data_IF_358578357991
#
_entry.id   IF_358578357991
#
_cell.length_a   1.000
_cell.length_b   1.000
_cell.length_c   1.000
_cell.angle_alpha   90.00
_cell.angle_beta   90.00
_cell.angle_gamma   90.00
#
_symmetry.space_group_name_H-M   'P 1'
#
loop_
_entity.id
_entity.type
_entity.pdbx_description
1 polymer ?
#
# COMPACT_ATOMS: atom_id res chain seq x y z
N UNK A 1 75.72 -32.67 -0.51
CA UNK A 1 75.22 -30.72 0.09
C UNK A 1 74.70 -30.56 -1.52
N UNK A 2 72.87 -30.45 -1.31
CA UNK A 2 72.01 -30.09 -2.10
C UNK A 2 71.96 -29.04 -1.37
N UNK A 3 71.70 -27.94 -1.75
CA UNK A 3 71.03 -26.57 -1.12
C UNK A 3 69.44 -26.65 -1.62
N UNK A 4 68.14 -26.33 -1.22
CA UNK A 4 66.90 -26.22 -1.44
C UNK A 4 66.59 -24.63 -1.47
N UNK A 5 65.81 -25.02 -2.65
CA UNK A 5 65.24 -23.45 -3.28
C UNK A 5 64.20 -23.10 -2.55
N UNK A 6 64.27 -21.76 -2.05
CA UNK A 6 62.92 -21.32 -1.37
C UNK A 6 62.14 -20.72 -2.64
N UNK A 7 60.79 -21.06 -2.76
CA UNK A 7 59.94 -20.24 -3.80
C UNK A 7 58.85 -19.34 -2.66
N UNK A 8 59.34 -17.80 -3.24
CA UNK A 8 58.57 -16.93 -2.48
C UNK A 8 57.28 -16.68 -3.22
N UNK A 9 56.16 -17.23 -2.91
CA UNK A 9 54.69 -17.08 -3.19
C UNK A 9 54.63 -15.30 -2.19
N UNK A 10 54.54 -14.42 -3.29
CA UNK A 10 53.99 -13.31 -4.02
C UNK A 10 52.53 -12.82 -3.10
N UNK A 11 52.07 -12.76 -1.85
CA UNK A 11 50.32 -12.59 -1.97
C UNK A 11 50.27 -11.03 -2.56
N UNK A 12 49.43 -10.80 -3.93
CA UNK A 12 48.38 -9.72 -3.91
C UNK A 12 47.72 -9.31 -3.26
N UNK A 13 47.55 -8.50 -2.67
CA UNK A 13 46.34 -7.96 -1.75
C UNK A 13 45.87 -6.97 -2.91
N UNK A 14 44.48 -7.43 -3.43
CA UNK A 14 43.55 -6.87 -3.78
C UNK A 14 42.91 -5.89 -2.73
N UNK A 15 43.85 -4.43 -2.65
CA UNK A 15 42.61 -3.52 -2.30
C UNK A 15 41.37 -3.01 -3.29
N UNK A 16 40.05 -3.61 -2.58
CA UNK A 16 38.59 -3.45 -2.93
C UNK A 16 38.67 -1.86 -2.40
N UNK A 17 39.01 -1.14 -3.64
CA UNK A 17 38.46 0.29 -3.47
C UNK A 17 37.03 0.68 -3.53
N UNK A 18 36.80 0.82 -2.00
CA UNK A 18 35.10 1.44 -2.33
C UNK A 18 34.46 2.21 -2.70
N UNK A 19 34.18 2.22 -4.09
CA UNK A 19 33.45 3.17 -4.76
C UNK A 19 32.36 3.65 -4.30
N UNK A 20 32.12 5.20 -3.93
CA UNK A 20 31.46 5.78 -2.97
C UNK A 20 30.27 5.28 -3.70
N UNK A 21 29.01 4.96 -3.67
CA UNK A 21 27.66 4.76 -4.45
C UNK A 21 27.71 6.00 -5.10
N UNK A 22 27.98 6.36 -6.05
CA UNK A 22 27.40 7.54 -6.61
C UNK A 22 25.69 7.49 -6.48
N UNK A 23 25.03 8.54 -6.33
CA UNK A 23 23.73 9.02 -6.60
C UNK A 23 23.23 8.46 -8.09
N UNK A 24 22.29 7.50 -8.11
CA UNK A 24 22.29 7.50 -9.14
C UNK A 24 21.22 8.32 -9.85
N UNK A 25 21.86 8.07 -11.10
CA UNK A 25 20.67 9.54 -12.08
C UNK A 25 19.11 9.21 -12.38
N UNK A 26 18.64 9.78 -11.68
CA UNK A 26 16.84 9.32 -11.73
C UNK A 26 16.31 10.77 -12.77
N UNK A 27 15.72 10.56 -13.95
CA UNK A 27 15.13 11.64 -14.60
C UNK A 27 13.91 10.73 -15.30
N UNK A 28 13.27 12.30 -16.16
CA UNK A 28 12.15 11.73 -16.78
C UNK A 28 12.13 11.99 -18.25
N UNK A 29 11.31 10.74 -19.43
CA UNK A 29 11.78 10.70 -20.53
C UNK A 29 10.28 10.58 -21.63
N UNK A 30 9.62 11.19 -21.56
CA UNK A 30 8.07 11.43 -22.00
C UNK A 30 7.53 10.96 -20.94
N UNK A 31 6.72 10.04 -20.62
CA UNK A 31 6.30 8.86 -20.17
C UNK A 31 7.13 8.07 -19.45
N UNK A 32 8.44 7.81 -19.33
CA UNK A 32 8.99 6.96 -18.26
C UNK A 32 10.45 7.48 -17.50
N UNK A 33 9.75 7.04 -16.84
CA UNK A 33 11.22 7.50 -15.70
C UNK A 33 11.95 6.29 -16.25
N UNK A 34 13.73 7.18 -16.03
CA UNK A 34 15.05 6.29 -15.93
C UNK A 34 15.88 6.62 -15.14
N UNK A 35 16.40 5.76 -14.41
CA UNK A 35 17.46 5.27 -13.32
C UNK A 35 18.25 4.55 -14.22
N UNK A 36 19.75 5.05 -13.88
CA UNK A 36 20.78 4.96 -14.68
C UNK A 36 20.75 4.87 -15.90
N UNK A 37 20.21 5.74 -16.76
CA UNK A 37 19.96 5.53 -18.57
C UNK A 37 19.48 4.45 -18.77
N UNK A 38 18.32 3.70 -17.59
CA UNK A 38 17.06 3.12 -18.36
C UNK A 38 15.79 2.77 -17.89
N UNK A 39 14.81 2.69 -18.61
CA UNK A 39 14.16 2.30 -18.68
C UNK A 39 12.96 2.04 -17.19
N UNK A 40 12.73 2.63 -16.41
CA UNK A 40 12.77 2.24 -15.17
C UNK A 40 10.97 2.10 -14.60
N UNK A 41 10.90 0.75 -13.89
CA UNK A 41 9.11 0.50 -13.62
C UNK A 41 9.37 0.56 -12.34
N UNK A 42 8.69 1.24 -11.84
CA UNK A 42 8.53 1.67 -10.03
C UNK A 42 7.28 0.41 -9.58
N UNK A 43 7.96 -0.67 -9.86
CA UNK A 43 6.96 -1.87 -8.82
C UNK A 43 7.47 -2.43 -7.66
N UNK A 44 6.20 -2.04 -6.56
CA UNK A 44 6.67 -1.15 -5.35
C UNK A 44 5.66 -1.41 -4.50
N UNK A 45 5.66 -1.12 -2.65
CA UNK A 45 4.27 -0.70 -2.04
C UNK A 45 4.37 -0.34 -1.38
N UNK A 46 3.59 0.50 -0.60
CA UNK A 46 4.25 1.73 0.31
C UNK A 46 3.38 0.89 1.72
N UNK A 47 4.74 1.18 2.77
CA UNK A 47 5.15 0.26 3.64
C UNK A 47 6.72 1.00 4.12
N UNK A 48 6.70 0.31 5.79
CA UNK A 48 7.84 0.58 6.31
C UNK A 48 8.94 -0.36 6.33
N UNK A 49 8.25 -1.40 6.68
CA UNK A 49 9.30 -2.80 7.24
C UNK A 49 8.98 -3.90 6.32
N UNK A 50 9.54 -4.49 6.49
CA UNK A 50 9.66 -5.94 5.64
C UNK A 50 10.62 -6.01 4.34
N UNK A 51 11.35 -5.12 4.60
CA UNK A 51 11.87 -4.45 3.02
C UNK A 51 12.66 -5.72 2.28
N UNK A 52 13.48 -6.77 2.83
CA UNK A 52 14.17 -7.88 2.29
C UNK A 52 12.47 -8.80 1.67
N UNK A 53 12.12 -9.09 2.54
CA UNK A 53 10.37 -9.58 1.78
C UNK A 53 9.72 -8.82 0.83
N UNK A 54 9.75 -7.63 0.62
CA UNK A 54 9.31 -6.83 -0.63
C UNK A 54 10.44 -7.04 -1.54
N UNK A 55 11.80 -7.20 -1.65
CA UNK A 55 12.66 -6.76 -2.08
C UNK A 55 12.53 -8.20 -2.89
N UNK A 56 11.88 -9.41 -2.11
CA UNK A 56 11.90 -11.12 -2.96
C UNK A 56 10.25 -10.96 -3.62
N UNK A 57 10.29 -10.27 -3.55
CA UNK A 57 8.43 -10.31 -4.36
C UNK A 57 9.33 -9.67 -5.95
N UNK A 58 9.86 -9.39 -6.33
CA UNK A 58 10.66 -8.67 -7.67
C UNK A 58 10.32 -6.71 -7.38
N UNK A 59 9.51 -6.13 -6.63
CA UNK A 59 10.16 -5.32 -6.33
C UNK A 59 11.14 -4.49 -5.81
N UNK A 60 10.86 -3.25 -6.65
CA UNK A 60 11.89 -2.03 -6.83
C UNK A 60 12.11 -1.05 -5.52
N UNK A 61 10.74 -0.84 -5.49
CA UNK A 61 10.11 0.35 -4.92
C UNK A 61 9.64 0.82 -3.71
N UNK A 62 9.40 0.95 -2.31
CA UNK A 62 9.24 1.46 -1.62
C UNK A 62 8.93 3.06 -1.29
N UNK A 63 7.29 3.39 -0.72
CA UNK A 63 7.08 4.41 -0.81
C UNK A 63 6.64 4.71 0.58
N UNK A 64 6.79 6.23 1.16
CA UNK A 64 6.67 6.77 2.09
C UNK A 64 5.78 7.89 2.33
N UNK A 65 5.19 8.59 3.28
CA UNK A 65 4.25 9.72 3.14
C UNK A 65 4.55 10.88 3.86
N UNK A 66 5.32 10.84 5.20
CA UNK A 66 5.73 11.64 5.85
C UNK A 66 6.81 11.24 6.98
N UNK A 67 7.11 10.02 7.43
CA UNK A 67 8.24 9.78 7.86
C UNK A 67 9.55 10.19 7.84
N UNK A 68 10.41 10.50 9.08
CA UNK A 68 11.87 10.34 9.05
C UNK A 68 12.38 9.30 8.39
N UNK A 69 12.70 9.64 6.90
CA UNK A 69 13.09 8.49 5.93
C UNK A 69 14.48 8.04 6.17
N UNK A 70 15.19 8.04 7.27
CA UNK A 70 16.83 8.05 7.37
C UNK A 70 17.38 6.78 7.14
N UNK A 71 16.52 5.92 8.43
CA UNK A 71 16.78 4.79 8.63
C UNK A 71 15.99 3.74 7.35
N UNK A 72 14.86 4.19 6.90
CA UNK A 72 14.35 3.30 5.93
C UNK A 72 15.06 3.67 5.00
N UNK A 73 15.61 4.64 4.41
CA UNK A 73 16.50 4.71 3.58
C UNK A 73 17.73 3.93 3.12
N UNK A 74 18.43 3.96 4.43
CA UNK A 74 19.57 3.25 4.55
C UNK A 74 18.85 1.80 4.48
N UNK A 75 18.14 1.55 5.07
CA UNK A 75 17.34 -0.25 4.77
C UNK A 75 16.92 -0.78 3.57
N UNK A 76 16.69 0.52 2.90
CA UNK A 76 16.22 0.20 1.61
C UNK A 76 17.22 0.19 0.16
N UNK A 77 18.51 1.06 0.53
CA UNK A 77 19.64 0.73 0.12
C UNK A 77 20.48 -1.06 0.08
N UNK A 78 20.03 -1.28 1.49
CA UNK A 78 20.26 -2.37 1.86
C UNK A 78 20.15 -3.62 1.10
N UNK A 79 18.46 -3.43 0.73
CA UNK A 79 17.66 -4.16 0.54
C UNK A 79 17.79 -4.03 -1.17
N UNK A 80 18.56 -3.35 -2.04
CA UNK A 80 18.38 -2.55 -2.99
C UNK A 80 17.28 -2.28 -3.57
N UNK A 81 16.25 -1.77 -2.99
CA UNK A 81 15.22 -1.11 -2.98
C UNK A 81 15.59 0.60 -2.96
N UNK A 82 14.76 1.07 -4.22
CA UNK A 82 14.36 2.55 -4.41
C UNK A 82 13.45 3.02 -2.83
N UNK A 83 13.40 4.59 -2.95
CA UNK A 83 12.35 4.76 -2.38
C UNK A 83 11.75 6.38 -2.93
N UNK A 84 10.76 6.61 -2.62
CA UNK A 84 9.84 7.38 -3.28
C UNK A 84 9.83 8.05 -1.93
N UNK A 85 10.47 9.39 -1.12
CA UNK A 85 10.07 10.17 0.02
C UNK A 85 9.08 11.24 0.18
N UNK A 86 8.08 10.59 0.19
CA UNK A 86 6.51 11.13 0.75
C UNK A 86 7.12 12.31 1.71
N UNK A 87 6.47 13.53 1.38
CA UNK A 87 6.29 14.83 2.50
C UNK A 87 5.24 14.78 3.00
N UNK A 88 4.73 15.04 3.73
CA UNK A 88 3.02 15.28 4.47
C UNK A 88 2.53 16.68 3.63
N UNK A 89 1.67 17.27 3.43
CA UNK A 89 1.22 18.34 3.19
C UNK A 89 0.13 18.55 3.95
N UNK A 90 0.18 19.36 4.60
CA UNK A 90 -1.46 19.03 6.19
C UNK A 90 -2.54 19.73 5.00
N UNK A 91 -3.79 19.15 5.08
CA UNK A 91 -5.04 18.44 4.27
C UNK A 91 -5.98 19.91 4.91
N UNK A 92 -6.47 20.88 4.45
CA UNK A 92 -7.44 21.49 4.46
C UNK A 92 -8.57 21.19 5.36
N UNK A 93 -9.18 20.02 5.13
CA UNK A 93 -10.06 18.91 5.55
C UNK A 93 -10.11 19.05 7.11
N UNK A 94 -8.68 19.28 7.61
CA UNK A 94 -8.22 18.52 8.76
C UNK A 94 -7.83 20.02 9.85
N UNK A 95 -8.41 21.40 8.53
CA UNK A 95 -7.86 22.44 9.43
C UNK A 95 -7.58 23.22 8.71
N UNK A 96 -6.29 22.95 7.96
CA UNK A 96 -4.96 23.46 7.54
C UNK A 96 -5.46 24.84 6.25
N UNK A 97 -4.90 25.63 6.66
CA UNK A 97 -5.40 27.06 5.87
C UNK A 97 -3.84 27.27 4.74
N UNK A 98 -4.38 27.35 3.83
CA UNK A 98 -3.19 27.35 2.88
C UNK A 98 -2.95 29.14 2.30
N UNK A 99 -3.90 30.13 3.00
CA UNK A 99 -3.68 31.42 3.19
C UNK A 99 -3.02 32.48 4.19
N UNK A 100 -2.91 30.79 5.37
CA UNK A 100 -1.67 31.18 6.60
C UNK A 100 -0.56 30.89 5.80
N UNK A 101 -0.35 32.26 5.70
CA UNK A 101 1.80 32.27 4.95
C UNK A 101 2.30 31.32 5.99
N UNK A 102 2.06 31.83 7.70
CA UNK A 102 3.10 31.38 8.81
C UNK A 102 3.32 29.55 8.63
N UNK A 103 2.00 29.07 8.83
CA UNK A 103 1.50 27.68 8.21
C UNK A 103 2.57 26.96 7.78
N UNK A 104 2.13 27.53 6.19
CA UNK A 104 3.24 27.12 5.00
C UNK A 104 4.53 27.40 4.96
N UNK A 105 5.40 28.75 5.65
CA UNK A 105 6.09 28.41 5.76
C UNK A 105 6.85 27.44 6.46
N UNK A 106 6.14 27.10 7.67
CA UNK A 106 6.46 25.91 8.88
C UNK A 106 6.48 24.75 7.85
N UNK A 107 5.55 24.31 7.20
CA UNK A 107 6.06 23.22 6.58
C UNK A 107 7.16 23.28 5.29
N UNK A 108 7.15 24.20 4.90
CA UNK A 108 7.91 24.39 3.88
C UNK A 108 9.76 24.27 4.32
N UNK A 109 9.61 24.94 5.36
CA UNK A 109 11.17 24.95 6.14
C UNK A 109 11.35 23.54 6.63
N UNK A 110 10.14 22.73 6.70
CA UNK A 110 10.11 21.06 6.76
C UNK A 110 11.23 20.47 5.59
N UNK A 111 10.04 20.13 4.68
CA UNK A 111 10.35 20.22 3.32
C UNK A 111 12.37 20.17 3.42
N UNK A 112 12.26 21.59 3.12
CA UNK A 112 13.78 21.92 3.52
C UNK A 112 14.68 21.33 3.66
N UNK A 113 14.51 21.18 4.66
CA UNK A 113 15.55 20.31 5.94
C UNK A 113 15.64 19.01 5.51
N UNK A 114 14.72 18.42 4.80
CA UNK A 114 13.97 17.18 4.45
C UNK A 114 15.01 17.05 3.13
N UNK A 115 14.99 17.69 2.49
CA UNK A 115 15.44 17.49 0.66
C UNK A 115 17.17 17.94 0.97
N UNK A 116 17.71 19.13 1.97
CA UNK A 116 18.88 19.17 1.88
C UNK A 116 19.76 18.37 2.80
N UNK A 117 19.34 17.24 3.68
CA UNK A 117 19.32 16.08 4.19
C UNK A 117 20.08 15.11 3.68
N UNK A 118 18.58 14.82 2.80
CA UNK A 118 18.62 13.24 1.87
C UNK A 118 18.82 13.31 0.42
N UNK A 119 18.49 14.04 -0.21
CA UNK A 119 18.98 14.21 -1.40
C UNK A 119 20.13 13.56 -2.51
N UNK A 120 21.29 13.52 -1.61
CA UNK A 120 22.60 12.43 -2.01
C UNK A 120 22.31 11.24 -1.88
N UNK A 121 20.94 10.44 -0.81
CA UNK A 121 20.92 9.20 -0.86
C UNK A 121 20.61 8.53 -1.91
N UNK A 122 21.66 7.67 -2.23
CA UNK A 122 21.26 7.08 -3.81
C UNK A 122 20.12 5.70 -3.47
N UNK A 123 19.75 5.39 -2.52
CA UNK A 123 18.25 5.03 -2.59
C UNK A 123 16.67 5.98 -2.99
N UNK A 124 17.52 7.49 -3.07
CA UNK A 124 16.01 8.05 -3.60
C UNK A 124 15.54 7.76 -5.09
N UNK A 125 14.17 7.95 -5.02
CA UNK A 125 13.93 7.51 -6.65
C UNK A 125 13.13 9.14 -6.97
N UNK A 126 12.56 9.63 -5.97
CA UNK A 126 11.57 10.85 -6.41
C UNK A 126 11.30 11.34 -4.65
N UNK A 127 10.63 13.00 -5.12
CA UNK A 127 10.07 13.58 -3.44
C UNK A 127 8.27 13.66 -4.18
N UNK A 128 7.72 12.51 -2.79
CA UNK A 128 5.99 12.61 -2.86
C UNK A 128 5.47 13.69 -2.33
N UNK A 129 4.91 14.70 -3.06
CA UNK A 129 4.55 15.53 -2.16
C UNK A 129 2.90 15.76 -2.10
N UNK A 130 2.46 15.64 -0.47
CA UNK A 130 1.64 14.99 -0.55
C UNK A 130 0.41 13.84 -0.57
N UNK A 131 -0.07 13.52 -0.11
CA UNK A 131 -1.54 12.62 -0.38
C UNK A 131 -2.64 12.79 -0.39
N UNK A 132 -2.91 13.15 -1.29
CA UNK A 132 -4.53 13.20 -1.58
C UNK A 132 -5.31 14.31 -1.31
N UNK A 133 -4.31 15.62 -0.79
CA UNK A 133 -4.93 16.73 -0.24
C UNK A 133 -5.62 17.60 -0.96
N UNK A 134 -6.57 17.09 -1.70
CA UNK A 134 -7.64 17.40 -2.40
C UNK A 134 -8.75 16.39 -2.44
N UNK A 135 -9.08 15.51 -1.09
CA UNK A 135 -10.20 15.06 -0.91
C UNK A 135 -11.33 15.50 -0.22
N UNK A 136 -12.35 14.73 -0.19
CA UNK A 136 -13.18 15.60 0.31
C UNK A 136 -13.20 16.94 0.46
N UNK A 137 -12.48 17.79 -0.33
CA UNK A 137 -13.02 19.17 -0.72
C UNK A 137 -13.90 19.46 -1.94
N UNK A 138 -14.22 20.65 -1.82
CA UNK A 138 -15.17 21.21 -3.27
C UNK A 138 -14.23 21.72 -3.74
N UNK A 139 -14.81 21.87 -5.13
CA UNK A 139 -13.56 22.23 -6.30
C UNK A 139 -12.85 23.75 -5.98
N UNK A 140 -13.95 24.60 -5.06
CA UNK A 140 -13.74 25.74 -4.33
C UNK A 140 -12.22 25.90 -3.49
N UNK A 141 -12.50 24.90 -2.55
CA UNK A 141 -11.61 25.00 -1.63
C UNK A 141 -10.39 23.65 -2.11
N UNK A 142 -10.16 23.19 -3.23
CA UNK A 142 -9.27 22.06 -3.82
C UNK A 142 -8.45 23.26 -4.97
N UNK A 143 -9.46 24.48 -5.16
CA UNK A 143 -8.61 25.21 -5.66
C UNK A 143 -7.00 26.09 -5.10
N UNK A 144 -6.49 26.00 -3.96
CA UNK A 144 -5.76 26.18 -2.67
C UNK A 144 -4.45 25.35 -2.70
N UNK A 145 -5.18 24.32 -2.87
CA UNK A 145 -4.22 22.94 -3.12
C UNK A 145 -3.46 22.83 -4.24
N UNK A 146 -3.77 23.17 -5.33
CA UNK A 146 -2.92 22.97 -6.30
C UNK A 146 -1.56 24.00 -6.33
N UNK A 147 -1.49 25.38 -6.24
CA UNK A 147 -0.62 26.17 -5.83
C UNK A 147 0.40 25.72 -4.97
N UNK A 148 -0.12 25.23 -3.73
CA UNK A 148 0.57 24.86 -2.17
C UNK A 148 1.52 23.43 -3.11
N UNK A 149 0.96 22.57 -3.67
CA UNK A 149 1.60 21.55 -4.38
C UNK A 149 2.88 22.00 -5.18
N UNK A 150 2.46 23.20 -6.16
CA UNK A 150 3.32 24.00 -6.70
C UNK A 150 4.51 24.75 -5.92
N UNK A 151 4.10 25.17 -5.09
CA UNK A 151 5.58 25.54 -3.80
C UNK A 151 6.10 25.27 -3.84
N UNK A 152 5.44 23.96 -3.23
CA UNK A 152 6.58 22.68 -2.23
C UNK A 152 7.27 21.86 -3.70
N UNK A 153 6.86 21.65 -4.68
CA UNK A 153 7.69 21.06 -5.79
C UNK A 153 8.49 22.09 -6.10
N UNK A 154 8.34 23.19 -6.73
CA UNK A 154 9.40 24.08 -7.24
C UNK A 154 10.74 24.70 -5.94
N UNK A 155 10.09 24.07 -4.69
CA UNK A 155 11.12 24.18 -3.73
C UNK A 155 12.12 23.23 -3.84
N UNK A 156 11.61 22.06 -3.91
CA UNK A 156 12.27 20.71 -4.02
C UNK A 156 13.09 20.95 -5.23
N UNK A 157 12.67 21.12 -6.36
CA UNK A 157 13.49 21.43 -7.82
C UNK A 157 14.75 22.28 -7.50
N UNK A 158 14.66 22.87 -6.50
CA UNK A 158 15.69 24.23 -6.80
C UNK A 158 16.92 23.47 -5.64
N UNK A 159 16.43 23.03 -4.84
CA UNK A 159 17.03 22.32 -3.61
C UNK A 159 17.96 20.68 -4.23
N UNK A 160 17.16 20.36 -4.89
CA UNK A 160 17.26 19.24 -5.75
C UNK A 160 16.81 18.68 -7.57
N UNK A 161 18.17 19.45 -8.36
CA UNK A 161 17.50 18.95 -9.78
C UNK A 161 17.52 17.58 -10.03
N UNK A 162 18.64 16.72 -9.07
CA UNK A 162 18.67 15.02 -9.34
C UNK A 162 17.55 14.41 -8.97
N UNK A 163 16.76 14.91 -9.35
CA UNK A 163 15.45 13.71 -8.77
C UNK A 163 14.14 14.42 -9.07
N UNK A 164 13.27 13.40 -9.54
CA UNK A 164 11.91 14.45 -10.12
C UNK A 164 10.94 14.38 -8.85
N UNK A 165 10.00 15.13 -8.73
CA UNK A 165 8.76 15.71 -8.13
C UNK A 165 7.47 15.00 -8.49
N UNK A 166 6.98 13.87 -7.26
CA UNK A 166 5.77 13.73 -7.55
C UNK A 166 4.57 13.91 -7.32
N UNK A 167 3.65 14.27 -7.32
CA UNK A 167 2.46 14.49 -6.46
C UNK A 167 1.33 13.55 -6.63
N UNK A 168 0.90 12.98 -5.66
CA UNK A 168 -0.42 11.98 -5.33
C UNK A 168 -1.72 12.76 -5.05
N UNK A 169 -2.51 11.95 -6.28
CA UNK A 169 -4.05 12.33 -6.13
C UNK A 169 -5.21 10.97 -5.79
N UNK A 170 -6.29 11.02 -5.07
CA UNK A 170 -7.48 10.10 -5.22
C UNK A 170 -8.03 10.20 -6.64
N UNK A 171 -7.63 9.22 -7.44
CA UNK A 171 -8.18 9.11 -8.52
C UNK A 171 -7.92 10.38 -9.59
N UNK A 172 -8.36 10.51 -10.75
CA UNK A 172 -8.02 11.15 -11.71
C UNK A 172 -9.15 12.25 -11.01
N UNK A 173 -10.43 11.97 -10.62
CA UNK A 173 -11.52 12.30 -10.75
C UNK A 173 -11.82 13.15 -11.85
N UNK A 174 -12.94 14.24 -12.65
CA UNK A 174 -13.31 14.67 -13.89
C UNK A 174 -11.77 15.86 -14.29
N UNK A 175 -11.17 16.65 -13.12
CA UNK A 175 -10.53 17.22 -14.14
C UNK A 175 -9.06 17.81 -12.85
N UNK A 176 -9.28 16.65 -11.94
CA UNK A 176 -7.92 17.44 -11.23
C UNK A 176 -6.39 17.24 -11.66
N UNK A 177 -5.91 15.95 -12.82
CA UNK A 177 -4.95 15.86 -13.28
C UNK A 177 -4.71 16.65 -14.73
N UNK A 178 -5.61 17.58 -14.73
CA UNK A 178 -6.00 19.09 -16.05
C UNK A 178 -5.57 19.97 -14.70
N UNK A 179 -5.94 19.90 -13.41
CA UNK A 179 -5.56 20.89 -12.74
C UNK A 179 -4.05 20.91 -12.28
N UNK A 180 -3.61 20.23 -11.92
CA UNK A 180 -2.08 19.62 -10.81
C UNK A 180 -1.26 19.98 -12.78
N UNK A 181 -1.48 19.37 -14.05
CA UNK A 181 -0.68 20.11 -14.90
C UNK A 181 -0.67 21.33 -15.27
N UNK A 182 -1.54 22.40 -14.95
CA UNK A 182 -1.85 23.82 -15.26
C UNK A 182 -1.28 24.53 -14.23
N UNK A 183 -1.36 23.93 -12.83
CA UNK A 183 -1.29 25.04 -11.51
C UNK A 183 -0.25 24.12 -10.72
N UNK A 184 0.56 23.12 -11.16
CA UNK A 184 1.84 22.59 -10.61
C UNK A 184 2.56 21.72 -11.62
N UNK A 185 3.08 22.66 -12.86
CA UNK A 185 3.93 22.53 -13.65
C UNK A 185 4.95 21.81 -13.17
N UNK A 186 5.81 21.88 -12.06
CA UNK A 186 7.06 21.59 -11.34
C UNK A 186 6.85 20.11 -11.36
N UNK A 187 5.94 19.46 -11.15
CA UNK A 187 5.65 18.06 -11.07
C UNK A 187 5.83 17.12 -12.30
N UNK A 188 6.61 16.43 -12.03
CA UNK A 188 7.14 15.90 -12.83
C UNK A 188 6.36 13.99 -13.42
N UNK A 189 6.19 13.74 -12.00
CA UNK A 189 5.40 12.43 -12.01
C UNK A 189 3.92 13.00 -11.33
N UNK A 190 3.02 11.79 -12.29
CA UNK A 190 1.57 11.70 -11.46
C UNK A 190 1.64 10.41 -10.59
N UNK A 191 0.97 10.66 -9.71
CA UNK A 191 0.70 9.61 -8.89
C UNK A 191 -0.59 9.29 -8.63
N UNK A 192 -1.25 8.02 -8.41
CA UNK A 192 -2.80 7.77 -8.55
C UNK A 192 -2.38 7.02 -7.38
N UNK A 193 -3.50 7.71 -6.49
CA UNK A 193 -3.74 6.12 -5.25
C UNK A 193 -5.41 5.62 -6.11
N UNK A 194 -5.94 4.57 -6.74
CA UNK A 194 -6.93 3.39 -7.06
C UNK A 194 -7.56 2.53 -6.47
N UNK A 195 -8.61 1.94 -6.36
CA UNK A 195 -8.61 0.96 -5.77
C UNK A 195 -10.43 0.49 -6.96
N UNK A 196 -10.32 -0.71 -6.80
CA UNK A 196 -11.45 -1.63 -7.67
C UNK A 196 -10.76 -0.97 -9.26
N UNK A 197 -11.93 -1.41 -10.20
CA UNK A 197 -12.19 -1.57 -11.66
C UNK A 197 -12.12 -0.03 -12.07
N UNK A 198 -11.50 1.00 -11.49
CA UNK A 198 -10.39 1.88 -11.92
C UNK A 198 -9.50 2.05 -12.01
N UNK A 199 -8.38 0.83 -11.62
CA UNK A 199 -7.55 0.82 -12.12
C UNK A 199 -7.44 0.56 -13.35
N UNK A 200 -8.51 -0.03 -14.35
CA UNK A 200 -8.51 -0.70 -15.45
C UNK A 200 -8.25 0.28 -16.43
N UNK A 201 -8.86 1.54 -15.92
CA UNK A 201 -9.06 2.76 -17.20
C UNK A 201 -8.30 3.97 -16.72
N UNK A 202 -7.70 4.28 -15.47
CA UNK A 202 -7.16 5.15 -14.76
C UNK A 202 -6.12 6.18 -15.81
N UNK A 203 -5.37 4.85 -16.41
CA UNK A 203 -4.08 5.82 -17.19
C UNK A 203 -4.22 6.55 -18.26
N UNK A 204 -6.08 5.85 -19.19
CA UNK A 204 -6.66 6.63 -20.18
C UNK A 204 -7.35 7.97 -19.71
N UNK A 205 -7.79 7.93 -18.57
CA UNK A 205 -8.59 8.69 -17.88
C UNK A 205 -7.51 9.86 -17.55
N UNK A 206 -6.08 9.45 -17.38
CA UNK A 206 -5.17 10.37 -16.93
C UNK A 206 -4.54 11.63 -18.70
N UNK A 207 -4.14 10.66 -18.94
CA UNK A 207 -4.22 10.86 -20.41
C UNK A 207 -5.48 11.93 -20.83
N UNK A 208 -6.51 11.42 -20.86
CA UNK A 208 -7.72 12.49 -21.60
C UNK A 208 -7.48 13.96 -20.71
N UNK A 209 -7.21 13.79 -19.56
CA UNK A 209 -6.66 15.08 -18.87
C UNK A 209 -5.54 15.96 -18.84
N UNK A 210 -4.87 15.47 -20.33
CA UNK A 210 -3.40 15.64 -20.76
C UNK A 210 -2.17 15.44 -20.05
N UNK A 211 -2.44 14.90 -19.10
CA UNK A 211 -1.09 14.16 -18.45
C UNK A 211 -0.22 13.35 -19.62
N UNK A 212 1.18 14.15 -20.16
CA UNK A 212 2.70 13.59 -20.38
C UNK A 212 3.48 13.33 -20.09
N UNK A 213 3.54 13.22 -18.23
CA UNK A 213 4.66 12.69 -17.85
C UNK A 213 4.43 11.08 -17.33
N UNK A 214 5.56 10.64 -16.68
CA UNK A 214 4.88 9.77 -15.66
C UNK A 214 4.01 9.00 -15.37
N UNK A 215 3.09 7.90 -15.01
CA UNK A 215 2.43 7.95 -14.27
C UNK A 215 2.89 6.67 -13.56
N UNK A 216 2.23 7.14 -12.04
CA UNK A 216 2.40 5.49 -10.95
C UNK A 216 1.41 5.57 -10.31
N UNK A 217 1.04 3.87 -9.83
CA UNK A 217 -0.08 3.90 -9.71
C UNK A 217 0.60 3.52 -8.01
N UNK A 218 -0.13 4.56 -6.88
CA UNK A 218 1.01 4.80 -5.86
C UNK A 218 0.10 4.02 -4.15
N UNK A 219 -0.79 3.73 -4.42
CA UNK A 219 -1.39 2.88 -4.02
C UNK A 219 -2.83 1.86 -5.12
N UNK A 220 -2.82 0.95 -4.63
CA UNK A 220 -4.25 0.07 -4.83
C UNK A 220 -4.08 -0.95 -3.96
N UNK A 221 -5.65 -1.40 -4.48
CA UNK A 221 -6.32 -2.42 -3.71
C UNK A 221 -7.58 -3.02 -4.68
N UNK A 222 -7.72 -3.89 -3.87
CA UNK A 222 -8.46 -5.14 -4.81
C UNK A 222 -10.75 -4.26 -4.56
N UNK A 223 -10.53 -3.37 -3.33
CA UNK A 223 -11.98 -2.88 -3.78
C UNK A 223 -11.97 -1.58 -2.38
N UNK A 224 -12.30 -0.20 -2.78
CA UNK A 224 -11.97 0.62 -1.47
C UNK A 224 -13.54 0.49 -1.08
N UNK A 225 -13.47 0.93 0.38
CA UNK A 225 -14.89 0.80 1.24
C UNK A 225 -16.01 1.46 1.12
N UNK A 226 -15.20 2.57 0.36
CA UNK A 226 -16.86 3.69 -0.26
C UNK A 226 -17.23 3.10 -1.50
N UNK A 227 -16.84 1.94 -2.46
CA UNK A 227 -17.21 1.32 -3.28
C UNK A 227 -17.90 -0.04 -3.23
N UNK A 228 -17.68 -0.41 -1.39
CA UNK A 228 -18.20 -1.53 -1.30
C UNK A 228 -19.81 -2.04 -1.28
N UNK A 229 -20.57 -3.12 -1.48
CA UNK A 229 -22.04 -2.88 -0.96
C UNK A 229 -22.37 -3.11 0.11
N UNK A 230 -23.33 -2.34 0.43
CA UNK A 230 -23.29 -2.19 1.93
C UNK A 230 -25.05 -3.46 2.72
N UNK A 231 -24.51 -3.66 3.86
CA UNK A 231 -26.18 -3.87 4.55
C UNK A 231 -27.07 -3.21 4.90
N UNK A 232 -28.13 -3.50 5.01
CA UNK A 232 -28.98 -2.84 5.34
C UNK A 232 -29.20 -1.50 6.19
N UNK A 233 -28.01 -1.76 7.06
CA UNK A 233 -27.35 -1.08 8.44
C UNK A 233 -26.29 0.31 7.82
N UNK A 234 -25.77 0.24 6.56
CA UNK A 234 -24.89 0.65 6.17
C UNK A 234 -23.49 -0.18 6.28
N UNK A 235 -23.25 -0.87 6.72
CA UNK A 235 -22.09 -1.81 7.01
C UNK A 235 -21.54 -2.23 5.53
N UNK A 236 -20.25 -1.81 5.31
CA UNK A 236 -19.49 -2.39 4.21
C UNK A 236 -18.93 -3.36 4.12
N UNK A 237 -19.68 -4.80 2.71
CA UNK A 237 -19.15 -6.04 2.76
C UNK A 237 -18.00 -5.89 2.62
N UNK A 238 -17.14 -6.48 2.95
CA UNK A 238 -15.25 -6.48 2.97
C UNK A 238 -15.43 -8.20 1.97
N UNK A 239 -14.76 -8.04 0.97
CA UNK A 239 -14.56 -9.37 0.41
C UNK A 239 -13.00 -10.26 0.98
N UNK A 240 -13.35 -11.56 0.75
CA UNK A 240 -12.36 -12.70 1.04
C UNK A 240 -10.93 -11.97 0.81
N UNK A 241 -9.75 -12.29 1.40
CA UNK A 241 -8.58 -12.49 0.94
C UNK A 241 -8.39 -12.70 -0.61
N UNK A 242 -8.82 -13.98 -0.56
CA UNK A 242 -8.57 -14.51 -1.86
C UNK A 242 -9.66 -14.01 -3.26
N UNK A 243 -10.82 -13.58 -3.02
CA UNK A 243 -11.70 -12.38 -3.53
C UNK A 243 -10.58 -10.98 -4.53
N UNK A 244 -9.93 -10.81 -2.81
CA UNK A 244 -9.05 -9.57 -3.31
C UNK A 244 -8.03 -9.64 -3.79
N UNK A 245 -7.30 -11.12 -4.41
CA UNK A 245 -5.92 -11.77 -5.01
C UNK A 245 -6.43 -12.12 -6.43
N UNK A 246 -7.95 -12.18 -6.50
CA UNK A 246 -8.03 -12.60 -7.95
C UNK A 246 -8.46 -10.77 -8.84
N UNK A 247 -8.97 -9.97 -7.67
CA UNK A 247 -9.55 -8.43 -8.40
C UNK A 247 -8.00 -7.88 -8.66
N UNK A 248 -6.97 -7.74 -7.72
CA UNK A 248 -5.48 -7.46 -7.57
C UNK A 248 -4.70 -8.13 -8.83
N UNK A 249 -4.90 -9.66 -8.96
CA UNK A 249 -4.31 -10.00 -10.28
C UNK A 249 -4.56 -9.39 -11.57
N UNK A 250 -5.60 -9.50 -11.64
CA UNK A 250 -6.30 -8.53 -13.13
C UNK A 250 -6.08 -7.02 -13.19
N UNK A 251 -5.90 -6.35 -12.18
CA UNK A 251 -5.62 -4.77 -11.91
C UNK A 251 -3.93 -4.83 -12.06
N UNK A 252 -2.90 -5.78 -11.57
CA UNK A 252 -1.36 -5.83 -11.85
C UNK A 252 -1.13 -6.78 -13.17
N UNK A 253 -2.33 -7.43 -13.53
CA UNK A 253 -1.84 -7.67 -15.14
C UNK A 253 -2.28 -6.81 -15.98
N UNK A 254 -2.99 -5.55 -16.15
CA UNK A 254 -3.61 -4.96 -16.66
C UNK A 254 -2.42 -3.99 -16.66
N UNK A 255 -1.80 -3.50 -15.04
CA UNK A 255 -0.92 -2.06 -15.58
C UNK A 255 0.45 -2.46 -15.96
N UNK A 256 1.01 -3.92 -15.58
CA UNK A 256 2.07 -4.72 -16.42
C UNK A 256 2.24 -4.58 -17.46
N UNK A 257 1.05 -4.68 -18.40
CA UNK A 257 0.47 -4.73 -19.98
C UNK A 257 0.95 -3.29 -20.40
N UNK A 258 0.57 -2.14 -19.27
CA UNK A 258 1.03 -1.04 -19.91
C UNK A 258 1.93 -0.27 -19.45
N UNK A 259 2.92 -1.41 -18.87
CA UNK A 259 4.48 -0.88 -17.89
C UNK A 259 4.35 0.03 -17.12
N UNK A 260 3.14 0.12 -16.32
CA UNK A 260 3.22 1.60 -15.31
C UNK A 260 3.11 0.57 -13.87
N UNK A 261 4.59 1.29 -13.55
CA UNK A 261 4.74 0.93 -11.97
C UNK A 261 3.40 0.94 -10.80
N UNK A 262 3.07 -0.22 -9.92
CA UNK A 262 2.08 -0.18 -9.25
C UNK A 262 2.37 -0.71 -7.86
N UNK A 263 1.88 -0.06 -6.58
CA UNK A 263 1.98 -0.35 -5.48
C UNK A 263 0.90 -0.47 -4.57
N UNK A 264 0.70 -2.04 -4.63
CA UNK A 264 -0.38 -2.16 -3.70
C UNK A 264 -0.02 -2.22 -2.18
N UNK A 265 -1.76 -1.54 -1.41
CA UNK A 265 -1.99 -1.21 -0.49
C UNK A 265 -2.25 -2.02 0.69
N UNK A 266 -1.69 -2.18 1.75
CA UNK A 266 -0.69 -2.28 2.66
C UNK A 266 0.40 -2.90 2.54
N UNK A 267 1.73 -2.57 2.39
CA UNK A 267 2.64 -3.79 2.89
C UNK A 267 2.51 -3.43 4.10
N UNK A 268 2.07 -4.37 5.02
CA UNK A 268 2.24 -4.25 6.29
C UNK A 268 0.61 -4.69 6.63
N UNK A 269 0.27 -4.31 7.83
CA UNK A 269 -1.04 -4.23 8.97
C UNK A 269 -1.48 -2.77 9.29
N UNK A 270 -2.60 -2.44 8.86
CA UNK A 270 -3.32 -1.28 9.28
C UNK A 270 -4.96 -1.72 9.60
N UNK A 271 -5.35 -1.02 10.77
CA UNK A 271 -6.79 -0.78 11.32
C UNK A 271 -7.27 0.44 10.29
N UNK A 272 -8.03 0.04 9.55
CA UNK A 272 -8.80 0.92 8.30
C UNK A 272 -10.40 0.29 7.85
N UNK A 273 -11.72 0.68 8.43
CA UNK A 273 -12.99 0.17 8.29
C UNK A 273 -12.88 -1.63 9.24
N UNK A 274 -11.57 -2.22 8.70
CA UNK A 274 -11.32 -3.42 9.37
C UNK A 274 -9.93 -3.81 9.29
N UNK A 275 -9.71 -4.92 10.41
CA UNK A 275 -7.94 -4.93 10.39
C UNK A 275 -7.35 -5.68 9.21
N UNK A 276 -8.57 -5.89 8.38
CA UNK A 276 -7.91 -7.07 7.04
C UNK A 276 -8.50 -5.96 5.83
N UNK A 277 -9.11 -4.55 5.74
CA UNK A 277 -9.17 -4.18 4.19
C UNK A 277 -8.66 -4.01 3.65
N UNK A 278 -7.84 -3.33 3.42
CA UNK A 278 -6.52 -3.10 2.83
C UNK A 278 -4.64 -4.16 3.11
N UNK A 279 -4.82 -4.01 4.49
CA UNK A 279 -3.99 -5.09 4.79
C UNK A 279 -3.54 -6.04 3.79
N UNK A 280 -1.83 -6.46 3.92
CA UNK A 280 -1.21 -7.71 3.25
C UNK A 280 -0.79 -8.63 3.86
N UNK A 281 -0.26 -8.21 5.62
CA UNK A 281 -0.05 -8.84 6.07
C UNK A 281 -1.04 -8.87 7.25
N UNK A 282 -0.98 -10.19 8.05
CA UNK A 282 -1.52 -10.04 9.61
C UNK A 282 -0.71 -9.28 10.60
N UNK A 283 -1.22 -9.21 11.78
CA UNK A 283 -0.98 -8.41 12.42
C UNK A 283 0.26 -9.72 12.92
N UNK A 284 0.26 -10.55 12.88
CA UNK A 284 0.69 -11.64 13.66
C UNK A 284 2.27 -11.78 12.55
N UNK A 285 1.87 -11.26 11.27
CA UNK A 285 3.23 -11.17 9.87
C UNK A 285 3.10 -11.88 9.36
N UNK A 286 1.69 -13.03 9.30
CA UNK A 286 1.27 -13.85 7.82
C UNK A 286 0.85 -13.16 6.91
N UNK A 287 1.49 -13.25 5.58
CA UNK A 287 1.36 -12.65 4.12
C UNK A 287 -0.38 -13.02 3.96
N UNK A 288 -0.78 -12.94 2.85
CA UNK A 288 -1.97 -13.32 2.22
C UNK A 288 -2.11 -13.56 0.29
N UNK A 289 -2.72 -14.36 0.31
CA UNK A 289 -3.19 -14.84 -1.24
C UNK A 289 -2.15 -13.19 -2.19
N UNK A 290 -2.71 -12.14 -1.95
CA UNK A 290 -2.21 -11.04 -2.40
C UNK A 290 -0.37 -10.43 -2.85
N UNK A 291 -0.15 -11.05 -1.92
CA UNK A 291 1.72 -10.73 -1.90
C UNK A 291 1.77 -12.34 -2.56
N UNK A 292 1.08 -13.27 -3.36
CA UNK A 292 1.85 -13.95 -4.25
C UNK A 292 1.22 -13.32 -5.69
N UNK A 293 -0.15 -12.85 -5.95
CA UNK A 293 0.04 -12.22 -6.82
C UNK A 293 1.20 -11.04 -7.36
N UNK A 294 1.51 -10.43 -6.06
CA UNK A 294 2.62 -9.49 -6.78
C UNK A 294 3.33 -10.12 -6.98
N UNK A 295 4.27 -11.05 -6.36
CA UNK A 295 5.56 -11.88 -6.54
C UNK A 295 5.58 -12.65 -7.83
N UNK A 296 4.64 -12.94 -8.55
CA UNK A 296 4.33 -13.69 -9.93
C UNK A 296 4.16 -13.11 -10.72
N UNK A 297 3.28 -11.62 -10.36
CA UNK A 297 3.70 -10.26 -11.72
C UNK A 297 5.00 -9.70 -11.57
N UNK A 298 5.57 -9.68 -10.55
CA UNK A 298 7.01 -9.42 -10.52
C UNK A 298 7.98 -10.22 -10.78
N UNK A 299 7.83 -11.51 -11.16
CA UNK A 299 8.75 -12.69 -10.97
C UNK A 299 9.80 -12.75 -10.46
N UNK A 300 9.15 -12.32 -8.84
CA UNK A 300 9.84 -13.00 -7.50
C UNK A 300 9.25 -13.92 -6.76
N UNK A 301 9.57 -14.09 -5.59
CA UNK A 301 8.88 -14.47 -5.06
C UNK A 301 8.19 -14.27 -3.47
N UNK A 302 6.91 -14.82 -3.18
CA UNK A 302 6.50 -14.81 -1.90
C UNK A 302 6.96 -15.04 -0.72
N UNK A 303 7.77 -16.02 -0.56
CA UNK A 303 8.55 -17.05 0.29
C UNK A 303 9.82 -17.42 -0.43
N UNK A 304 10.91 -17.93 0.51
CA UNK A 304 11.48 -18.75 0.08
C UNK A 304 11.82 -20.70 -0.34
N UNK A 305 10.51 -20.92 -0.03
CA UNK A 305 10.19 -22.40 0.29
C UNK A 305 9.04 -22.61 -0.67
N UNK A 306 8.53 -21.93 -1.72
CA UNK A 306 7.53 -21.83 -2.28
C UNK A 306 5.78 -22.25 -1.94
N UNK A 307 5.82 -21.87 -0.77
CA UNK A 307 4.47 -22.02 -0.07
C UNK A 307 3.21 -20.86 -0.59
N UNK A 308 2.47 -21.22 -0.60
CA UNK A 308 0.98 -20.19 -1.00
C UNK A 308 0.30 -20.29 -0.08
N UNK A 309 -0.14 -19.19 -0.17
CA UNK A 309 -1.87 -19.06 1.08
C UNK A 309 -2.45 -19.79 0.68
N UNK A 310 -3.29 -19.84 2.18
CA UNK A 310 -4.90 -20.90 1.91
C UNK A 310 -5.89 -20.26 1.27
N UNK A 311 -6.80 -20.63 0.50
CA UNK A 311 -8.12 -20.30 -0.10
C UNK A 311 -9.07 -20.19 0.80
N UNK A 312 -9.81 -18.99 0.79
CA UNK A 312 -11.43 -19.14 1.33
C UNK A 312 -12.13 -19.77 -0.10
N UNK A 313 -12.99 -20.80 -0.27
CA UNK A 313 -13.79 -20.70 -1.34
C UNK A 313 -15.11 -20.12 -1.18
N UNK A 314 -15.94 -20.27 0.50
CA UNK A 314 -17.14 -19.72 0.64
C UNK A 314 -17.16 -19.24 2.34
N UNK A 315 -17.27 -18.31 2.37
CA UNK A 315 -17.42 -17.56 3.47
C UNK A 315 -19.31 -17.57 3.75
N UNK A 316 -19.98 -17.79 4.53
CA UNK A 316 -21.26 -17.39 4.44
C UNK A 316 -22.51 -17.09 5.81
N UNK A 317 -22.90 -16.84 6.06
CA UNK A 317 -24.36 -16.49 7.58
C UNK A 317 -24.75 -17.45 6.83
N UNK A 318 -25.53 -18.28 7.38
CA UNK A 318 -26.41 -19.11 7.34
C UNK A 318 -27.76 -18.95 7.70
N UNK A 319 -29.05 -18.28 6.70
CA UNK A 319 -29.64 -17.60 7.66
C UNK A 319 -29.75 -16.00 7.00
N UNK A 320 -30.67 -15.29 8.01
CA UNK A 320 -30.71 -13.56 7.48
C UNK A 320 -29.10 -13.07 8.27
N UNK A 321 -29.16 -11.85 7.87
CA UNK A 321 -28.27 -11.33 8.70
C UNK A 321 -28.92 -10.10 9.74
N UNK A 322 -29.54 -9.91 9.75
CA UNK A 322 -30.35 -9.50 10.82
C UNK A 322 -31.39 -10.21 11.39
N UNK A 323 -31.11 -10.82 12.58
CA UNK A 323 -31.64 -11.67 13.49
C UNK A 323 -31.75 -11.42 14.99
N UNK A 324 -33.37 -12.01 15.21
CA UNK A 324 -33.45 -11.67 16.79
C UNK A 324 -32.28 -12.48 18.03
N UNK A 325 -32.76 -12.04 19.53
CA UNK A 325 -31.20 -12.36 20.23
C UNK A 325 -31.43 -13.95 20.34
N UNK A 326 -32.25 -14.53 20.23
CA UNK A 326 -32.75 -15.93 20.67
C UNK A 326 -32.47 -16.87 19.67
N UNK A 327 -31.80 -15.96 17.99
CA UNK A 327 -31.42 -16.99 17.03
C UNK A 327 -30.44 -17.17 17.14
N UNK A 328 -29.56 -18.62 16.77
CA UNK A 328 -28.29 -18.67 17.21
C UNK A 328 -27.72 -19.35 15.14
N UNK A 329 -27.74 -18.46 14.94
CA UNK A 329 -27.49 -18.68 13.37
C UNK A 329 -25.83 -19.43 13.36
N UNK A 330 -25.49 -20.04 12.00
CA UNK A 330 -24.53 -20.48 11.66
C UNK A 330 -23.59 -20.43 10.80
N UNK A 331 -22.32 -19.76 10.78
CA UNK A 331 -21.47 -19.19 9.42
C UNK A 331 -20.58 -20.61 9.32
N UNK A 332 -20.75 -20.95 8.02
CA UNK A 332 -19.94 -21.79 6.95
C UNK A 332 -18.85 -21.45 6.41
N UNK A 333 -17.89 -22.07 6.48
CA UNK A 333 -16.23 -21.99 5.64
C UNK A 333 -16.01 -23.20 5.13
N UNK A 334 -15.88 -22.73 3.77
CA UNK A 334 -15.39 -23.70 2.83
C UNK A 334 -13.93 -23.11 2.79
N UNK A 335 -12.95 -24.11 2.93
CA UNK A 335 -11.03 -23.45 2.75
C UNK A 335 -10.58 -24.83 1.36
N UNK A 336 -9.41 -24.51 1.31
CA UNK A 336 -8.68 -24.99 0.24
C UNK A 336 -6.78 -24.86 0.71
N UNK A 337 -5.92 -25.62 0.55
CA UNK A 337 -4.40 -25.31 0.76
C UNK A 337 -3.88 -25.64 -0.27
N UNK A 338 -3.47 -24.74 -1.00
CA UNK A 338 -3.00 -25.10 -2.37
C UNK A 338 -1.27 -26.09 -2.24
N UNK A 339 -1.03 -26.17 -1.30
CA UNK A 339 0.32 -27.16 -1.14
C UNK A 339 0.31 -28.32 0.05
N UNK A 340 -1.76 -28.35 0.13
CA UNK A 340 -1.93 -29.62 1.30
C UNK A 340 -1.82 -29.38 2.38
N UNK A 341 -1.43 -28.00 3.13
CA UNK A 341 -0.93 -28.26 4.29
C UNK A 341 -2.00 -27.84 5.64
N UNK A 342 -1.98 -28.47 6.64
CA UNK A 342 -3.06 -28.64 7.38
C UNK A 342 -3.36 -26.90 7.97
N UNK A 343 -4.93 -26.84 8.16
CA UNK A 343 -5.45 -25.10 7.91
C UNK A 343 -5.62 -25.54 10.06
N UNK A 344 -5.55 -24.53 10.29
CA UNK A 344 -5.59 -24.01 11.53
C UNK A 344 -6.87 -22.51 11.13
N UNK A 345 -8.28 -23.11 11.53
CA UNK A 345 -9.30 -21.83 11.51
C UNK A 345 -9.52 -21.10 12.69
N UNK A 346 -9.40 -20.05 13.00
CA UNK A 346 -9.53 -18.67 14.14
C UNK A 346 -10.58 -17.94 14.15
N UNK A 347 -11.74 -17.95 14.58
CA UNK A 347 -12.55 -16.86 14.31
C UNK A 347 -12.95 -15.79 15.56
N UNK A 348 -13.37 -14.42 15.05
CA UNK A 348 -13.23 -13.85 16.15
C UNK A 348 -14.76 -12.89 15.84
N UNK A 349 -15.33 -12.61 17.12
CA UNK A 349 -16.32 -11.70 16.66
C UNK A 349 -15.86 -9.94 17.16
N UNK A 350 -16.30 -9.22 16.43
CA UNK A 350 -16.15 -7.86 16.95
C UNK A 350 -17.27 -7.46 16.56
N UNK A 351 -17.19 -5.61 17.34
CA UNK A 351 -18.56 -4.97 17.19
C UNK A 351 -17.91 -4.14 15.98
N UNK A 352 -19.15 -3.86 15.20
CA UNK A 352 -19.13 -3.28 13.70
C UNK A 352 -18.07 -1.25 14.01
N UNK A 353 -17.50 -1.00 13.58
CA UNK A 353 -16.77 0.70 13.24
C UNK A 353 -18.21 1.45 13.19
N UNK A 354 -18.16 2.56 13.87
CA UNK A 354 -18.65 3.10 13.55
C UNK A 354 -18.17 4.54 13.31
N UNK A 355 -16.66 4.53 13.32
CA UNK A 355 -16.10 5.30 12.59
C UNK A 355 -15.57 4.76 11.53
N UNK A 356 -15.61 6.01 10.69
CA UNK A 356 -14.75 5.93 9.11
C UNK A 356 -13.77 6.93 9.08
N UNK A 357 -12.30 6.32 8.76
CA UNK A 357 -11.27 7.70 8.82
C UNK A 357 -11.50 7.78 7.38
N UNK A 358 -10.89 9.05 7.21
CA UNK A 358 -11.00 9.51 5.62
C UNK A 358 -9.25 9.51 4.98
N UNK A 359 -9.00 9.11 3.96
CA UNK A 359 -7.76 9.34 3.44
C UNK A 359 -6.61 8.58 4.00
N UNK A 360 -7.17 7.42 4.54
CA UNK A 360 -5.88 6.48 5.62
C UNK A 360 -5.82 7.00 6.75
N UNK A 361 -6.55 7.72 7.61
CA UNK A 361 -6.47 8.33 8.90
C UNK A 361 -6.63 7.10 9.94
N UNK A 362 -6.25 6.98 11.05
CA UNK A 362 -6.08 6.30 12.18
C UNK A 362 -7.29 5.50 12.11
N UNK A 363 -7.68 4.64 12.74
CA UNK A 363 -8.67 4.45 13.55
C UNK A 363 -8.63 3.61 14.26
N UNK A 364 -9.42 3.02 16.08
CA UNK A 364 -9.49 2.47 16.81
C UNK A 364 -10.01 1.44 16.31
N UNK A 365 -9.04 0.18 16.67
CA UNK A 365 -9.65 -1.07 16.77
C UNK A 365 -10.93 -1.50 17.23
N UNK A 366 -12.04 -1.88 16.83
CA UNK A 366 -13.38 -2.14 17.56
C UNK A 366 -13.57 -3.13 18.95
N UNK A 367 -14.24 -3.26 20.03
CA UNK A 367 -13.93 -4.20 21.23
C UNK A 367 -14.49 -5.94 20.15
N UNK A 368 -13.49 -6.37 20.95
CA UNK A 368 -13.98 -7.88 20.25
C UNK A 368 -14.95 -9.04 21.78
N UNK A 369 -15.57 -9.94 21.05
CA UNK A 369 -16.52 -10.40 21.63
C UNK A 369 -16.48 -12.19 21.66
N UNK A 370 -15.45 -12.54 22.46
CA UNK A 370 -14.98 -14.14 22.52
C UNK A 370 -15.66 -15.29 22.54
N UNK A 371 -17.06 -14.44 24.04
CA UNK A 371 -17.99 -15.32 23.88
C UNK A 371 -19.22 -16.07 23.39
N UNK A 372 -19.11 -14.78 22.12
CA UNK A 372 -20.47 -14.97 21.09
C UNK A 372 -20.17 -16.28 20.17
N UNK A 373 -18.93 -16.92 20.63
CA UNK A 373 -18.68 -17.69 19.69
C UNK A 373 -19.11 -19.73 19.99
N UNK A 374 -19.26 -20.16 19.61
CA UNK A 374 -20.05 -21.68 20.29
C UNK A 374 -19.77 -22.52 18.95
N UNK A 375 -19.37 -24.04 19.21
CA UNK A 375 -19.73 -24.94 18.28
C UNK A 375 -18.68 -25.03 17.63
N UNK A 376 -17.14 -24.46 17.56
CA UNK A 376 -15.54 -23.70 16.79
C UNK A 376 -15.63 -25.36 15.91
N UNK A 377 -15.74 -24.97 15.04
CA UNK A 377 -14.78 -26.08 14.08
C UNK A 377 -14.43 -25.71 12.67
N UNK A 378 -13.18 -25.91 11.94
CA UNK A 378 -12.53 -25.73 10.67
C UNK A 378 -13.56 -25.31 9.78
N UNK A 379 -14.84 -25.71 9.58
CA UNK A 379 -16.07 -25.46 8.54
C UNK A 379 -17.21 -24.12 8.69
N UNK A 380 -16.84 -24.14 10.55
CA UNK A 380 -17.71 -23.33 10.73
C UNK A 380 -18.01 -22.86 11.91
N UNK A 381 -19.01 -21.95 12.81
CA UNK A 381 -19.44 -21.53 13.70
C UNK A 381 -20.74 -21.10 14.03
N UNK A 382 -20.81 -21.11 15.06
CA UNK A 382 -22.33 -20.76 15.77
C UNK A 382 -22.56 -19.12 16.61
N UNK A 383 -23.22 -18.24 15.91
CA UNK A 383 -23.17 -17.17 16.78
C UNK A 383 -24.22 -16.92 18.17
N UNK A 384 -23.93 -16.46 19.06
CA UNK A 384 -24.78 -16.55 20.44
C UNK A 384 -24.15 -15.04 21.33
N UNK A 385 -25.43 -15.43 22.31
CA UNK A 385 -24.80 -14.88 23.21
C UNK A 385 -24.10 -13.16 23.47
N UNK A 386 -24.70 -12.26 22.28
CA UNK A 386 -24.80 -11.21 22.32
C UNK A 386 -25.71 -9.94 22.60
N UNK A 387 -25.68 -9.29 23.02
CA UNK A 387 -26.37 -7.98 22.80
C UNK A 387 -27.00 -7.17 21.80
N UNK A 388 -28.39 -6.86 21.58
CA UNK A 388 -28.63 -6.23 20.03
C UNK A 388 -28.04 -5.10 20.06
N UNK A 389 -27.24 -5.30 18.49
CA UNK A 389 -26.20 -4.41 18.04
C UNK A 389 -25.76 -4.67 16.69
N UNK A 390 -24.70 -4.34 16.05
CA UNK A 390 -24.15 -4.77 15.23
C UNK A 390 -22.58 -5.01 15.03
N UNK A 391 -22.66 -6.15 14.50
CA UNK A 391 -21.06 -7.20 14.83
C UNK A 391 -20.98 -7.87 13.51
N UNK A 392 -19.52 -8.31 13.96
CA UNK A 392 -18.48 -8.40 12.48
C UNK A 392 -17.94 -10.08 12.97
N UNK A 393 -18.34 -10.91 11.80
CA UNK A 393 -17.65 -12.34 12.53
C UNK A 393 -16.66 -12.36 11.47
N UNK A 394 -15.14 -12.41 12.36
CA UNK A 394 -14.07 -12.57 11.37
C UNK A 394 -13.38 -14.45 11.44
N UNK A 395 -12.79 -14.57 10.04
CA UNK A 395 -11.85 -16.02 10.21
C UNK A 395 -10.69 -15.60 9.80
N UNK A 396 -10.06 -16.53 10.41
CA UNK A 396 -8.34 -16.27 9.96
C UNK A 396 -8.04 -17.91 9.38
N UNK A 397 -7.99 -18.20 8.58
CA UNK A 397 -7.00 -19.50 8.12
C UNK A 397 -5.62 -19.61 7.76
N UNK A 398 -4.84 -20.09 8.64
CA UNK A 398 -3.18 -20.39 8.52
C UNK A 398 -2.74 -21.72 8.25
N UNK A 399 -2.03 -21.55 7.14
CA UNK A 399 -1.15 -22.78 6.85
C UNK A 399 -0.42 -23.30 7.81
N UNK A 400 0.42 -22.65 9.00
CA UNK A 400 0.89 -22.78 9.69
C UNK A 400 2.98 -22.72 8.93
N UNK A 401 2.86 -22.02 7.74
CA UNK A 401 3.86 -22.30 7.35
C UNK A 401 4.15 -20.54 6.87
N UNK A 402 3.27 -19.33 7.74
CA UNK A 402 3.59 -18.31 7.13
C UNK A 402 2.53 -16.95 6.48
N UNK A 403 1.30 -17.99 5.80
CA UNK A 403 0.88 -17.71 4.88
C UNK A 403 -0.65 -17.40 5.93
N UNK A 404 -1.70 -16.98 5.49
CA UNK A 404 -3.27 -16.69 5.70
C UNK A 404 -4.16 -16.53 5.16
N UNK A 405 -5.47 -16.54 5.14
CA UNK A 405 -6.84 -16.36 4.30
C UNK A 405 -7.13 -15.28 5.57
N UNK A 406 -7.97 -14.21 4.69
CA UNK A 406 -8.89 -13.91 6.04
C UNK A 406 -10.01 -13.79 4.93
N UNK A 407 -11.48 -13.58 6.00
CA UNK A 407 -12.69 -13.11 5.95
C UNK A 407 -13.57 -12.78 6.78
N UNK A 408 -14.62 -12.15 6.48
CA UNK A 408 -15.40 -11.66 7.34
C UNK A 408 -16.90 -11.65 7.28
N UNK A 409 -17.63 -11.88 7.75
CA UNK A 409 -19.17 -11.15 7.59
C UNK A 409 -20.11 -10.70 8.55
N UNK A 410 -20.47 -9.08 8.17
CA UNK A 410 -20.94 -7.91 8.80
C UNK A 410 -22.95 -8.86 9.24
N UNK A 411 -23.34 -8.50 10.51
CA UNK A 411 -24.87 -8.94 11.42
C UNK A 411 -25.08 -8.22 12.20
N UNK A 412 -26.20 -8.15 12.30
CA UNK A 412 -27.06 -7.36 13.46
C UNK A 412 -28.13 -8.34 14.44
N UNK A 413 -27.74 -8.05 15.89
CA UNK A 413 -28.90 -8.86 16.73
C UNK A 413 -29.87 -7.86 16.78
N UNK A 414 -30.87 -7.99 17.04
CA UNK A 414 -32.13 -7.20 16.81
C UNK A 414 -32.80 -7.68 18.85
#
# INVERSE_FOLDING_TARGET
>A
MRFPRLASSLCLALFATSHAAQAGIVSVRGTELIVDGQPFIADGAAGLTRLNELRATGAKVVRTYGEEPGELLDSAQRAGLKVIVGFWLEHPRRGFNYANRAAVDGQLAALTRMVERYRTHPAVLAWGIGNEVETELSPADAAQVWPAIEEAARLVKRLDPSHPVMAVLADTGTDKVASIKRLAPSVDVLGLNAYGDSLLTIESRARAQGWTGPILITELGALGQWQAAKTAWGAPIELTSSEKADRVRRYLAALRKSRTGAMPFYWGQKQEVTPTWHSLFLPTGEWTETVEVMADTWRGKASADGNHAPRILSLKLQGAASFERTTTPHVALATSDPDGDPLKVDWQVMAETSVRGVGGDAEPVPMSFPQALSARSPNGVTLSGLEPGRYRVFVTVRDGRGAAATGNVPFEVR
#
